data_IF_520549909309
#
_entry.id   IF_520549909309
#
_cell.length_a   1.000
_cell.length_b   1.000
_cell.length_c   1.000
_cell.angle_alpha   90.00
_cell.angle_beta   90.00
_cell.angle_gamma   90.00
#
_symmetry.space_group_name_H-M   'P 1'
#
loop_
_entity.id
_entity.type
_entity.pdbx_description
1 polymer ?
#
# COMPACT_ATOMS: atom_id res chain seq x y z
N UNK A 1 -29.08 0.52 -3.46
CA UNK A 1 -28.57 -0.71 -3.61
C UNK A 1 -27.71 -1.50 -3.47
N UNK A 2 -26.42 -1.04 -2.81
CA UNK A 2 -24.92 -1.77 -2.43
C UNK A 2 -25.96 -3.37 -3.10
N UNK A 3 -25.66 -3.91 -4.70
CA UNK A 3 -26.17 -4.99 -4.86
C UNK A 3 -25.29 -5.65 -4.48
N UNK A 4 -25.72 -6.74 -3.92
CA UNK A 4 -25.10 -7.55 -2.57
C UNK A 4 -23.71 -7.47 -1.00
N UNK A 5 -24.07 -5.92 -1.13
CA UNK A 5 -23.54 -5.34 0.76
C UNK A 5 -22.43 -6.40 0.90
N UNK A 6 -21.74 -7.23 0.46
CA UNK A 6 -21.06 -8.08 0.53
C UNK A 6 -19.33 -7.48 0.53
N UNK A 7 -19.00 -8.00 2.21
CA UNK A 7 -17.64 -7.69 2.47
C UNK A 7 -16.77 -7.24 2.35
N UNK A 8 -16.88 -5.70 2.84
CA UNK A 8 -15.91 -4.72 3.60
C UNK A 8 -14.46 -5.15 3.95
N UNK A 9 -14.66 -6.68 4.09
CA UNK A 9 -13.47 -7.16 4.56
C UNK A 9 -12.29 -6.68 4.07
N UNK A 10 -11.76 -6.25 2.51
CA UNK A 10 -10.84 -6.14 1.69
C UNK A 10 -10.54 -4.94 2.20
N UNK A 11 -11.57 -3.69 2.36
CA UNK A 11 -11.29 -2.50 2.75
C UNK A 11 -10.70 -2.21 3.97
N UNK A 12 -11.27 -3.32 5.10
CA UNK A 12 -10.89 -3.08 6.53
C UNK A 12 -9.04 -2.63 6.92
N UNK A 13 -8.12 -3.04 6.31
CA UNK A 13 -6.98 -2.24 6.25
C UNK A 13 -6.50 -0.74 5.59
N UNK A 14 -7.54 -0.37 4.76
CA UNK A 14 -7.44 0.65 4.15
C UNK A 14 -8.39 1.92 5.04
N UNK A 15 -9.04 1.08 5.95
CA UNK A 15 -10.43 1.95 6.43
C UNK A 15 -9.60 2.31 7.81
N UNK A 16 -8.42 1.63 8.36
CA UNK A 16 -7.95 1.36 9.61
C UNK A 16 -6.30 2.78 9.11
N UNK A 17 -5.76 2.69 7.98
CA UNK A 17 -5.19 4.04 7.45
C UNK A 17 -5.90 4.98 7.25
N UNK A 18 -6.90 5.40 7.01
CA UNK A 18 -8.25 6.49 6.98
C UNK A 18 -8.47 7.09 8.03
N UNK A 19 -8.85 6.40 9.21
CA UNK A 19 -8.93 6.69 10.47
C UNK A 19 -7.88 7.89 11.05
N UNK A 20 -6.07 6.86 10.97
CA UNK A 20 -5.25 7.96 11.37
C UNK A 20 -5.39 9.22 10.16
N UNK A 21 -5.40 9.10 8.87
CA UNK A 21 -5.33 10.62 7.84
C UNK A 21 -6.77 11.75 8.52
N UNK A 22 -7.93 10.77 9.00
CA UNK A 22 -9.10 12.00 9.26
C UNK A 22 -9.00 12.23 10.85
N UNK A 23 -7.79 11.62 11.32
CA UNK A 23 -7.70 12.40 12.80
C UNK A 23 -8.34 11.35 13.93
N UNK A 24 -7.97 10.07 14.03
CA UNK A 24 -8.32 9.45 14.65
C UNK A 24 -9.98 9.41 14.80
N UNK A 25 -10.61 9.80 13.57
CA UNK A 25 -12.15 9.75 13.48
C UNK A 25 -12.73 8.84 12.76
N UNK A 26 -14.11 7.94 13.01
CA UNK A 26 -14.34 6.90 12.43
C UNK A 26 -14.77 7.52 10.63
N UNK A 27 -14.35 6.48 9.40
CA UNK A 27 -15.78 7.08 8.53
C UNK A 27 -16.38 6.56 8.66
N UNK A 28 -17.54 7.59 8.76
CA UNK A 28 -19.26 8.14 8.42
C UNK A 28 -19.85 7.80 7.27
N UNK A 29 -20.25 6.79 6.60
CA UNK A 29 -20.98 7.19 5.41
C UNK A 29 -22.18 7.51 5.22
N UNK A 30 -22.63 8.33 5.46
CA UNK A 30 -23.90 9.19 5.02
C UNK A 30 -24.53 9.33 3.44
N UNK A 31 -25.66 9.81 3.10
CA UNK A 31 -26.23 10.08 1.90
C UNK A 31 -25.72 10.34 0.97
N UNK A 32 -24.49 11.81 1.21
CA UNK A 32 -24.20 12.31 0.65
C UNK A 32 -22.94 11.17 -0.07
N UNK A 33 -22.44 10.34 0.46
CA UNK A 33 -21.57 9.46 0.20
C UNK A 33 -22.26 8.26 -1.02
N UNK A 34 -24.00 8.07 -0.97
CA UNK A 34 -24.35 7.37 -2.00
C UNK A 34 -25.48 8.40 -2.71
N UNK A 35 -25.15 9.47 -3.14
CA UNK A 35 -25.66 10.15 -4.18
C UNK A 35 -25.13 10.02 -5.50
N UNK A 36 -24.27 9.17 -6.13
CA UNK A 36 -23.50 8.77 -6.98
C UNK A 36 -24.89 7.88 -7.72
N UNK A 37 -25.59 7.32 -6.79
CA UNK A 37 -26.58 5.66 -7.46
C UNK A 37 -28.11 6.81 -8.13
N UNK A 38 -28.20 8.42 -7.56
CA UNK A 38 -29.39 8.49 -7.76
C UNK A 38 -29.37 9.56 -9.19
N UNK A 39 -28.15 9.80 -9.51
CA UNK A 39 -27.90 10.83 -10.46
C UNK A 39 -27.95 10.00 -12.03
N UNK A 40 -27.73 10.95 -12.87
CA UNK A 40 -27.56 10.30 -14.57
C UNK A 40 -26.36 10.16 -14.73
N UNK A 41 -24.87 10.57 -13.90
CA UNK A 41 -23.77 9.99 -13.34
C UNK A 41 -23.75 8.76 -12.99
N UNK A 42 -25.13 8.33 -12.27
CA UNK A 42 -24.73 6.95 -11.87
C UNK A 42 -24.62 5.53 -12.89
N UNK A 43 -25.02 5.68 -13.77
CA UNK A 43 -24.88 4.62 -15.00
C UNK A 43 -23.96 4.18 -15.17
N UNK A 44 -22.77 5.54 -15.23
CA UNK A 44 -21.07 5.22 -15.68
C UNK A 44 -20.79 4.99 -13.95
N UNK A 45 -21.45 5.09 -12.81
CA UNK A 45 -21.10 4.32 -11.72
C UNK A 45 -20.84 3.12 -11.73
N UNK A 46 -22.36 2.68 -12.28
CA UNK A 46 -22.81 1.21 -12.20
C UNK A 46 -21.61 0.62 -12.80
N UNK A 47 -21.35 0.68 -14.30
CA UNK A 47 -20.70 0.15 -15.31
C UNK A 47 -18.97 -0.21 -14.44
N UNK A 48 -18.58 0.44 -13.59
CA UNK A 48 -17.08 0.58 -12.75
C UNK A 48 -16.73 -1.17 -12.69
N UNK A 49 -15.36 -0.93 -11.44
CA UNK A 49 -15.32 -2.22 -11.49
C UNK A 49 -15.87 -2.30 -9.59
N UNK A 50 -15.65 -3.26 -9.02
CA UNK A 50 -16.52 -3.21 -7.28
C UNK A 50 -16.04 -2.67 -6.96
N UNK A 51 -13.91 -2.76 -6.64
CA UNK A 51 -13.33 -2.00 -5.92
C UNK A 51 -13.45 -0.52 -6.16
N UNK A 52 -13.82 -0.30 -8.01
CA UNK A 52 -13.65 1.17 -8.28
C UNK A 52 -14.44 2.06 -7.53
N UNK A 53 -15.70 1.09 -7.54
CA UNK A 53 -17.43 1.70 -6.98
C UNK A 53 -16.50 2.07 -5.42
N UNK A 54 -16.22 0.88 -4.55
CA UNK A 54 -16.47 0.93 -2.92
C UNK A 54 -15.48 2.32 -2.77
N UNK A 55 -14.09 1.94 -3.44
CA UNK A 55 -13.38 3.32 -3.22
C UNK A 55 -13.83 5.02 -3.67
N UNK A 56 -14.74 4.89 -4.12
CA UNK A 56 -15.35 6.16 -4.43
C UNK A 56 -15.81 6.68 -3.77
N UNK A 57 -16.70 5.90 -3.10
CA UNK A 57 -17.73 6.09 -1.96
C UNK A 57 -16.87 6.27 -0.61
N UNK A 58 -15.98 5.31 -0.60
CA UNK A 58 -14.92 5.60 0.91
C UNK A 58 -14.33 6.81 0.93
N UNK A 59 -13.34 7.63 -0.34
CA UNK A 59 -13.11 8.30 -0.61
C UNK A 59 -13.58 9.89 -0.76
N UNK A 60 -15.04 9.56 -1.01
CA UNK A 60 -15.90 10.58 -1.01
C UNK A 60 -15.91 11.85 0.32
N UNK A 61 -16.00 12.89 0.19
CA UNK A 61 -15.61 13.93 1.30
C UNK A 61 -14.80 14.01 1.87
N UNK A 62 -13.74 12.89 1.61
CA UNK A 62 -11.92 13.07 2.40
C UNK A 62 -11.15 14.17 1.93
N UNK A 63 -10.80 14.69 2.94
CA UNK A 63 -10.25 16.05 3.32
C UNK A 63 -8.79 15.50 3.29
N UNK A 64 -7.73 15.96 2.35
CA UNK A 64 -6.35 15.47 2.80
C UNK A 64 -5.80 17.01 3.33
N UNK A 65 -4.92 17.19 4.70
CA UNK A 65 -4.17 17.81 4.88
C UNK A 65 -2.68 17.76 4.71
N UNK A 66 -1.53 18.61 3.65
CA UNK A 66 -0.74 18.31 2.95
C UNK A 66 0.25 19.83 3.40
N UNK A 67 0.94 19.88 3.82
CA UNK A 67 1.71 21.16 4.40
C UNK A 67 1.17 22.29 4.66
N UNK A 68 -0.56 22.16 5.67
CA UNK A 68 -1.17 23.40 5.55
C UNK A 68 -2.16 23.93 4.43
N UNK A 69 -1.60 22.69 3.12
CA UNK A 69 -2.98 23.01 1.93
C UNK A 69 -4.02 22.14 2.58
N UNK A 70 -5.01 22.06 1.92
CA UNK A 70 -6.50 21.12 1.88
C UNK A 70 -6.68 20.53 0.43
N UNK A 71 -6.76 19.22 0.20
CA UNK A 71 -6.81 18.38 -0.68
C UNK A 71 -7.49 18.12 -0.89
N UNK A 72 -9.14 18.79 -1.70
CA UNK A 72 -10.46 17.87 -1.48
C UNK A 72 -10.04 16.98 -2.55
N UNK A 73 -10.27 15.45 -1.80
CA UNK A 73 -10.38 14.39 -2.99
C UNK A 73 -11.45 14.17 -3.62
N UNK A 74 -11.49 14.92 -4.88
CA UNK A 74 -12.83 15.41 -6.04
C UNK A 74 -12.84 13.74 -6.64
N UNK A 75 -13.26 12.42 -6.64
CA UNK A 75 -13.47 11.86 -7.33
C UNK A 75 -12.81 10.64 -7.57
N UNK A 76 -11.85 9.98 -5.85
CA UNK A 76 -11.24 8.72 -5.61
C UNK A 76 -10.21 8.60 -7.26
N UNK A 77 -9.45 9.91 -7.69
CA UNK A 77 -8.98 9.42 -9.06
C UNK A 77 -7.58 10.70 -8.49
N UNK A 78 -6.83 11.22 -7.19
CA UNK A 78 -6.28 12.56 -6.78
C UNK A 78 -5.24 11.70 -6.28
N UNK A 79 -4.62 10.80 -7.78
CA UNK A 79 -3.05 10.24 -6.36
C UNK A 79 -1.78 10.77 -7.90
N UNK A 80 -0.97 12.17 -7.15
CA UNK A 80 -0.30 12.88 -7.35
C UNK A 80 0.71 12.82 -6.21
N UNK A 81 2.05 12.38 -6.26
CA UNK A 81 3.21 13.36 -5.80
C UNK A 81 3.80 14.06 -6.45
N UNK A 82 3.90 15.30 -5.75
CA UNK A 82 4.50 16.50 -6.93
C UNK A 82 3.47 16.89 -8.10
N UNK A 83 4.21 17.89 -8.71
CA UNK A 83 4.27 18.54 -9.62
C UNK A 83 3.91 17.91 -11.44
N UNK A 84 3.48 16.37 -10.55
CA UNK A 84 3.31 15.70 -12.37
C UNK A 84 1.77 15.93 -12.29
N UNK A 85 1.31 16.09 -13.01
CA UNK A 85 -0.17 16.26 -13.92
C UNK A 85 -1.00 14.89 -13.38
N UNK A 86 -1.88 15.29 -12.96
CA UNK A 86 -3.02 13.64 -12.78
C UNK A 86 -3.26 12.92 -14.05
N UNK A 87 -3.42 12.04 -13.64
CA UNK A 87 -4.24 10.77 -14.67
C UNK A 87 -4.78 9.52 -13.79
N UNK A 88 -5.50 9.09 -14.40
CA UNK A 88 -6.77 8.30 -13.85
C UNK A 88 -5.73 7.01 -13.91
N UNK A 89 -5.85 5.94 -13.19
CA UNK A 89 -4.95 4.65 -12.74
C UNK A 89 -5.59 3.92 -14.21
N UNK A 90 -4.95 3.05 -14.71
CA UNK A 90 -5.41 2.02 -15.76
C UNK A 90 -5.75 0.82 -15.47
N UNK A 91 -6.76 0.75 -15.17
CA UNK A 91 -7.75 -0.90 -14.86
C UNK A 91 -6.82 -2.13 -15.79
N UNK A 92 -6.59 -2.81 -16.03
CA UNK A 92 -6.10 -3.99 -16.68
C UNK A 92 -7.52 -5.17 -16.49
N UNK A 93 -8.11 -5.23 -17.84
CA UNK A 93 -8.81 -6.52 -17.96
C UNK A 93 -8.34 -8.06 -17.70
N UNK A 94 -7.38 -7.68 -18.15
CA UNK A 94 -6.51 -9.70 -17.73
C UNK A 94 -5.64 -9.64 -16.48
N UNK A 95 -5.46 -10.81 -16.73
CA UNK A 95 -3.93 -11.11 -15.48
C UNK A 95 -2.64 -10.33 -15.97
N UNK A 96 -2.20 -9.49 -15.53
CA UNK A 96 -0.89 -9.27 -15.11
C UNK A 96 0.09 -10.16 -15.08
N UNK A 97 1.29 -10.09 -16.09
CA UNK A 97 2.46 -11.52 -16.23
C UNK A 97 3.33 -11.01 -14.98
N UNK A 98 3.14 -9.84 -14.55
CA UNK A 98 3.96 -9.78 -13.33
C UNK A 98 3.46 -10.40 -11.74
N UNK A 99 2.31 -10.78 -11.91
CA UNK A 99 1.74 -11.60 -11.08
C UNK A 99 1.46 -13.07 -11.70
N UNK A 100 1.61 -13.87 -10.43
CA UNK A 100 0.85 -15.06 -10.39
C UNK A 100 -0.32 -14.83 -11.04
N UNK A 101 -1.04 -16.06 -12.30
CA UNK A 101 -2.54 -15.84 -13.36
C UNK A 101 -3.35 -16.48 -12.60
N UNK A 102 -3.31 -17.28 -11.58
CA UNK A 102 -4.52 -16.82 -10.17
C UNK A 102 -5.01 -16.09 -9.58
N UNK A 103 -4.25 -15.62 -9.25
CA UNK A 103 -4.49 -13.83 -8.97
C UNK A 103 -5.46 -13.02 -9.16
N UNK A 104 -6.10 -13.09 -10.38
CA UNK A 104 -6.85 -12.35 -11.24
C UNK A 104 -8.18 -11.88 -10.50
N UNK A 105 -8.73 -11.00 -10.11
CA UNK A 105 -10.09 -10.64 -9.48
C UNK A 105 -10.45 -9.93 -10.52
N UNK A 106 -11.60 -9.81 -11.28
CA UNK A 106 -12.50 -9.35 -12.48
C UNK A 106 -12.92 -7.42 -11.61
N UNK A 107 -13.38 -7.95 -10.44
CA UNK A 107 -14.17 -6.87 -9.35
C UNK A 107 -12.71 -6.69 -8.56
N UNK A 108 -11.72 -6.42 -8.59
CA UNK A 108 -10.75 -5.68 -8.02
C UNK A 108 -9.39 -6.30 -9.12
N UNK A 109 -9.20 -5.53 -10.36
CA UNK A 109 -7.89 -6.18 -11.43
C UNK A 109 -6.85 -5.30 -10.52
N UNK A 110 -5.85 -6.08 -11.25
CA UNK A 110 -4.50 -5.23 -11.68
C UNK A 110 -4.31 -3.91 -11.77
N UNK A 111 -3.97 -2.77 -11.53
CA UNK A 111 -3.99 -1.85 -11.80
C UNK A 111 -2.99 -1.25 -11.87
N UNK A 112 -2.80 0.09 -13.27
CA UNK A 112 -1.22 -0.17 -13.79
C UNK A 112 -1.56 1.58 -13.39
N UNK A 113 -0.43 2.35 -12.83
CA UNK A 113 -0.33 3.83 -12.69
C UNK A 113 1.14 4.55 -13.71
N UNK A 114 0.90 5.21 -14.43
CA UNK A 114 2.12 6.02 -15.38
C UNK A 114 2.09 6.96 -14.50
N UNK A 115 3.12 7.02 -14.31
CA UNK A 115 4.12 8.79 -13.48
C UNK A 115 4.67 9.87 -14.31
N UNK A 116 4.82 9.99 -15.80
CA UNK A 116 5.41 10.47 -16.36
C UNK A 116 4.47 10.83 -17.67
N UNK A 117 3.77 11.67 -17.86
CA UNK A 117 3.94 12.40 -19.24
C UNK A 117 3.83 14.05 -19.69
N UNK A 118 3.78 14.77 -20.61
CA UNK A 118 4.51 14.40 -22.24
C UNK A 118 6.03 13.36 -22.01
N UNK A 119 6.30 12.46 -22.59
CA UNK A 119 7.41 11.66 -22.38
C UNK A 119 8.96 12.65 -23.02
N UNK A 120 8.83 13.72 -21.67
CA UNK A 120 10.60 13.97 -21.95
C UNK A 120 11.70 12.95 -23.02
N UNK A 121 12.16 13.61 -23.98
CA UNK A 121 12.59 13.09 -24.73
C UNK A 121 14.00 11.85 -23.45
N UNK A 122 13.78 12.13 -21.94
CA UNK A 122 14.89 11.24 -21.06
C UNK A 122 14.19 10.36 -21.00
N UNK A 123 13.21 9.85 -21.60
CA UNK A 123 12.09 9.29 -20.47
C UNK A 123 12.12 7.70 -20.21
N UNK A 124 13.12 7.46 -20.32
CA UNK A 124 13.95 6.15 -20.17
C UNK A 124 13.79 5.89 -18.64
N UNK A 125 13.62 6.27 -17.93
CA UNK A 125 13.11 6.58 -16.71
C UNK A 125 11.14 6.76 -16.28
N UNK A 126 10.14 6.78 -17.35
CA UNK A 126 9.26 7.28 -17.61
C UNK A 126 8.48 5.36 -16.41
N UNK A 127 8.46 5.60 -14.89
CA UNK A 127 8.04 4.41 -13.96
C UNK A 127 6.45 4.42 -14.15
N UNK A 128 6.30 2.94 -14.84
CA UNK A 128 5.20 2.21 -14.86
C UNK A 128 5.15 1.36 -13.65
N UNK A 129 4.26 1.61 -12.60
CA UNK A 129 4.09 0.57 -11.76
C UNK A 129 2.96 -0.04 -12.20
N UNK A 130 2.62 -1.56 -11.82
CA UNK A 130 1.78 -2.67 -11.71
C UNK A 130 1.56 -2.67 -10.47
N UNK A 131 0.49 -2.67 -10.22
CA UNK A 131 -0.46 -2.86 -8.60
C UNK A 131 -0.84 -4.38 -8.79
N UNK A 132 -0.73 -5.82 -8.15
CA UNK A 132 -1.40 -6.90 -8.13
C UNK A 132 -2.81 -6.44 -8.49
N UNK A 133 -3.58 -5.66 -7.24
CA UNK A 133 -5.27 -5.46 -8.10
C UNK A 133 -5.19 -3.61 -7.13
N UNK A 134 -6.67 -3.02 -7.56
CA UNK A 134 -6.72 -1.80 -7.32
C UNK A 134 -6.61 -1.44 -5.84
N UNK A 135 -7.34 -2.78 -5.23
CA UNK A 135 -6.87 -2.34 -3.64
C UNK A 135 -5.57 -2.06 -2.85
N UNK A 136 -4.49 -2.62 -3.86
CA UNK A 136 -3.49 -2.60 -3.47
C UNK A 136 -2.81 -1.16 -3.74
N UNK A 137 -3.08 -0.59 -5.24
CA UNK A 137 -2.98 0.70 -5.06
C UNK A 137 -3.48 1.57 -4.46
N UNK A 138 -5.06 1.77 -4.23
CA UNK A 138 -5.43 2.04 -2.70
C UNK A 138 -4.38 2.47 -1.55
N UNK A 139 -4.29 1.27 -1.51
CA UNK A 139 -3.32 1.27 0.29
C UNK A 139 -1.72 1.46 -0.30
N UNK A 140 -1.27 1.58 -0.86
CA UNK A 140 -0.07 1.92 -1.31
C UNK A 140 -0.06 3.15 -0.85
N UNK A 141 -1.07 3.96 -1.85
CA UNK A 141 -1.64 5.38 -1.70
C UNK A 141 -2.16 6.37 -0.78
N UNK A 142 -2.81 5.54 0.23
CA UNK A 142 -3.34 6.18 1.37
C UNK A 142 -2.07 5.88 2.47
N UNK A 143 -1.53 5.08 2.70
CA UNK A 143 0.26 4.52 3.12
C UNK A 143 1.19 5.58 2.58
N UNK A 144 1.40 5.91 1.76
CA UNK A 144 2.18 7.16 1.06
C UNK A 144 1.61 8.38 1.69
N UNK A 145 0.26 9.00 1.40
CA UNK A 145 -0.29 9.91 2.30
C UNK A 145 -0.30 10.20 3.72
N UNK A 146 -0.26 9.11 4.57
CA UNK A 146 -0.14 9.11 5.80
C UNK A 146 1.42 9.43 5.95
N UNK A 147 2.43 8.90 5.72
CA UNK A 147 3.85 9.20 5.66
C UNK A 147 4.30 10.26 5.63
N UNK A 148 3.89 11.34 3.98
CA UNK A 148 4.12 12.33 3.68
C UNK A 148 3.50 13.34 4.72
N UNK A 149 1.59 13.35 5.29
CA UNK A 149 1.62 13.92 6.10
C UNK A 149 1.67 14.19 7.56
N UNK A 150 2.82 12.94 8.25
CA UNK A 150 3.97 13.12 9.02
C UNK A 150 2.60 12.30 9.91
N UNK A 151 1.20 11.62 9.78
CA UNK A 151 0.44 10.84 10.65
C UNK A 151 1.10 9.63 11.22
N UNK A 152 2.36 9.08 10.11
CA UNK A 152 3.28 7.64 10.75
C UNK A 152 4.38 9.05 10.87
N UNK A 153 4.88 7.95 12.15
CA UNK A 153 6.28 8.25 12.27
C UNK A 153 7.32 6.95 11.68
N UNK A 154 8.33 7.62 10.94
CA UNK A 154 9.31 6.83 10.43
C UNK A 154 10.32 6.19 11.49
N UNK A 155 9.78 4.99 11.75
CA UNK A 155 10.87 4.30 13.08
C UNK A 155 11.88 3.94 12.72
N UNK A 156 11.88 2.95 11.56
CA UNK A 156 13.62 2.39 11.27
C UNK A 156 13.47 1.79 9.78
N UNK A 157 14.90 1.69 9.65
CA UNK A 157 15.33 1.12 8.40
C UNK A 157 16.52 0.25 7.95
N UNK A 158 16.36 -0.42 7.19
CA UNK A 158 17.50 -1.61 7.17
C UNK A 158 17.54 -1.88 5.58
N UNK A 159 18.69 -1.98 5.23
CA UNK A 159 19.14 -2.22 3.53
C UNK A 159 20.38 -3.27 3.41
N UNK A 160 20.17 -4.51 2.41
CA UNK A 160 21.42 -4.84 2.33
C UNK A 160 21.62 -4.90 0.35
N UNK A 161 22.99 -5.05 0.14
CA UNK A 161 23.53 -5.57 -1.29
C UNK A 161 23.99 -6.63 -1.05
N UNK A 162 24.05 -7.51 -0.07
CA UNK A 162 24.58 -8.73 -0.11
C UNK A 162 23.75 -9.77 0.07
N UNK A 163 23.98 -10.50 -0.93
CA UNK A 163 23.35 -11.75 -1.59
C UNK A 163 23.60 -13.09 -0.34
N UNK A 164 24.49 -13.32 0.51
CA UNK A 164 25.19 -14.48 0.87
C UNK A 164 24.08 -14.35 2.56
N UNK A 165 24.22 -12.89 2.59
CA UNK A 165 23.38 -12.48 3.86
C UNK A 165 21.79 -13.21 4.29
N UNK A 166 21.96 -13.73 5.54
CA UNK A 166 20.61 -14.57 5.87
C UNK A 166 19.05 -13.00 5.83
N UNK A 167 19.93 -12.43 6.04
CA UNK A 167 18.61 -10.92 6.52
C UNK A 167 18.17 -10.79 4.53
N UNK A 168 19.36 -10.86 3.70
CA UNK A 168 19.32 -10.49 2.35
C UNK A 168 17.74 -11.76 2.04
N UNK A 169 18.65 -13.06 2.15
CA UNK A 169 17.91 -13.83 1.63
C UNK A 169 15.87 -13.66 2.39
N UNK A 170 16.27 -13.61 3.12
CA UNK A 170 14.73 -13.24 4.16
C UNK A 170 14.09 -12.33 3.98
N UNK A 171 14.55 -11.08 3.30
CA UNK A 171 13.68 -10.57 2.77
C UNK A 171 12.40 -11.31 1.16
N UNK A 172 13.98 -11.82 0.12
CA UNK A 172 13.20 -12.73 -1.05
C UNK A 172 12.65 -13.32 -0.65
N UNK A 173 12.31 -14.17 0.60
CA UNK A 173 11.40 -15.21 1.09
C UNK A 173 9.65 -14.49 1.19
N UNK A 174 9.84 -13.20 1.99
CA UNK A 174 8.78 -12.23 2.22
C UNK A 174 8.03 -11.88 1.01
N UNK A 175 9.11 -11.60 0.31
CA UNK A 175 8.64 -11.45 -0.96
C UNK A 175 8.03 -12.12 -2.03
N UNK A 176 8.45 -13.34 -2.14
CA UNK A 176 7.76 -14.35 -2.75
C UNK A 176 6.37 -15.04 -1.97
N UNK A 177 6.46 -15.12 -1.05
CA UNK A 177 5.53 -15.19 0.26
C UNK A 177 3.76 -15.35 -0.47
N UNK A 178 2.97 -15.90 -0.53
CA UNK A 178 1.70 -15.80 -0.94
C UNK A 178 1.09 -14.51 -0.38
N UNK A 179 0.63 -13.30 -0.26
CA UNK A 179 -0.35 -12.35 0.01
C UNK A 179 -1.42 -13.13 1.10
N UNK A 180 -2.10 -13.98 0.43
CA UNK A 180 -3.27 -14.67 1.21
C UNK A 180 -2.62 -15.88 2.15
N UNK A 181 -1.33 -16.14 2.61
CA UNK A 181 -1.04 -17.20 3.51
C UNK A 181 -1.00 -16.24 5.24
N UNK A 182 -2.48 -17.08 5.15
CA UNK A 182 -2.40 -16.39 6.78
C UNK A 182 -1.87 -17.05 7.61
N UNK A 183 -1.19 -18.26 7.75
CA UNK A 183 -0.26 -18.58 8.39
C UNK A 183 1.15 -18.32 8.96
N UNK A 184 1.61 -17.25 7.66
CA UNK A 184 3.14 -16.33 7.27
C UNK A 184 2.70 -15.21 8.16
N UNK A 185 1.24 -14.21 7.48
CA UNK A 185 1.48 -12.93 8.21
C UNK A 185 0.44 -12.84 9.20
N UNK A 186 -0.50 -14.01 9.58
CA UNK A 186 -1.20 -13.89 10.99
C UNK A 186 -2.08 -12.77 10.73
N UNK A 187 -3.11 -12.81 11.64
CA UNK A 187 -4.10 -11.95 11.86
C UNK A 187 -4.04 -10.51 12.52
N UNK A 188 -5.58 -9.66 11.73
CA UNK A 188 -4.78 -8.29 11.47
C UNK A 188 -3.99 -8.19 10.64
N UNK A 189 -3.15 -8.58 9.90
CA UNK A 189 -2.60 -7.67 8.49
C UNK A 189 -2.72 -8.23 7.22
N UNK A 190 -2.62 -6.85 6.59
CA UNK A 190 -2.93 -7.13 5.12
C UNK A 190 -2.03 -7.13 4.22
N UNK A 191 -1.49 -7.47 3.32
CA UNK A 191 -0.73 -7.47 2.17
C UNK A 191 -0.46 -6.85 0.67
N UNK A 192 -0.12 -6.06 0.55
CA UNK A 192 -0.28 -5.23 -0.99
C UNK A 192 0.87 -5.33 -1.67
N UNK A 193 0.99 -5.53 -2.67
CA UNK A 193 2.19 -5.79 -3.62
C UNK A 193 1.90 -4.42 -5.12
N UNK A 194 3.13 -4.43 -5.17
CA UNK A 194 3.36 -3.19 -6.65
C UNK A 194 4.48 -3.95 -7.57
N UNK A 195 5.24 -4.17 -8.52
CA UNK A 195 6.17 -4.61 -9.31
C UNK A 195 6.34 -3.35 -10.36
N UNK A 196 7.58 -3.08 -10.47
CA UNK A 196 8.00 -2.33 -11.79
C UNK A 196 9.07 -3.32 -13.42
N UNK A 197 8.35 -3.19 -13.77
CA UNK A 197 8.75 -4.31 -15.07
C UNK A 197 8.83 -5.88 -13.85
N UNK A 198 10.07 -6.72 -14.68
CA UNK A 198 10.33 -7.90 -14.02
C UNK A 198 11.14 -7.72 -12.57
N UNK A 199 11.96 -6.30 -13.02
CA UNK A 199 12.79 -6.08 -12.04
C UNK A 199 12.59 -5.60 -10.39
N UNK A 200 11.71 -4.96 -10.48
CA UNK A 200 11.79 -4.39 -9.06
C UNK A 200 10.16 -4.42 -8.21
N UNK A 201 10.36 -4.88 -7.47
CA UNK A 201 8.92 -5.77 -6.19
C UNK A 201 9.13 -4.90 -5.01
N UNK A 202 7.72 -4.51 -5.01
CA UNK A 202 7.33 -3.57 -3.42
C UNK A 202 6.39 -4.05 -2.67
N UNK A 203 6.50 -4.40 -1.78
CA UNK A 203 5.74 -5.07 -0.99
C UNK A 203 5.12 -4.28 0.41
N UNK A 204 3.82 -4.01 0.59
CA UNK A 204 3.14 -3.04 1.62
C UNK A 204 2.67 -4.11 2.54
N UNK A 205 3.36 -4.40 4.10
CA UNK A 205 2.31 -5.26 4.96
C UNK A 205 2.02 -4.26 6.12
N UNK A 206 0.62 -4.13 5.93
CA UNK A 206 -0.67 -3.21 7.02
C UNK A 206 -0.55 -4.40 8.18
N UNK A 207 0.05 -3.74 9.01
CA UNK A 207 -0.28 -3.89 10.84
C UNK A 207 -1.52 -3.64 11.75
N UNK A 208 -2.72 -3.96 11.27
CA UNK A 208 -3.46 -3.54 11.68
C UNK A 208 -3.76 -3.17 13.66
N UNK A 209 -4.73 -2.57 14.03
CA UNK A 209 -5.25 -2.21 15.84
C UNK A 209 -4.68 -4.02 16.18
N UNK A 210 -5.68 -5.08 15.60
CA UNK A 210 -5.61 -6.48 15.89
C UNK A 210 -4.05 -6.59 16.31
N UNK A 211 -3.54 -6.52 15.69
CA UNK A 211 -1.27 -7.39 15.23
C UNK A 211 -1.12 -6.36 16.33
N UNK A 212 -0.70 -4.78 16.05
CA UNK A 212 0.06 -3.72 16.52
C UNK A 212 -0.32 -3.31 18.71
N UNK A 213 -2.05 -3.63 18.33
CA UNK A 213 -2.49 -2.85 19.60
C UNK A 213 -3.65 -2.14 19.57
N UNK A 214 -4.81 -1.73 20.31
CA UNK A 214 -5.65 -0.97 20.15
C UNK A 214 -5.56 0.44 19.86
N UNK A 215 -6.07 0.90 18.57
CA UNK A 215 -5.82 2.34 18.11
C UNK A 215 -4.13 3.11 17.81
N UNK A 216 -3.64 1.70 17.05
CA UNK A 216 -1.93 1.90 16.51
C UNK A 216 -2.30 0.72 15.27
N UNK A 217 -1.03 1.45 13.91
CA UNK A 217 -1.32 0.52 13.27
C UNK A 217 0.56 1.21 12.77
N UNK A 218 1.00 -0.20 12.08
CA UNK A 218 2.18 -0.32 11.79
C UNK A 218 2.12 -0.48 10.00
N UNK A 219 3.48 -0.28 9.51
CA UNK A 219 3.74 -0.27 7.84
C UNK A 219 4.92 -0.67 7.94
N UNK A 220 5.18 -2.20 7.02
CA UNK A 220 6.14 -2.55 6.88
C UNK A 220 6.80 -2.70 5.00
N UNK A 221 7.57 -1.78 4.99
CA UNK A 221 7.70 -1.66 3.43
C UNK A 221 8.71 -2.17 3.19
N UNK A 222 8.82 -3.85 2.01
CA UNK A 222 9.71 -4.36 1.89
C UNK A 222 9.71 -4.17 0.61
N UNK A 223 11.54 -4.08 0.01
CA UNK A 223 11.65 -3.50 -1.53
C UNK A 223 13.00 -4.73 -2.06
N UNK A 224 12.36 -5.09 -3.05
CA UNK A 224 13.59 -5.35 -3.91
C UNK A 224 13.83 -4.85 -5.19
N UNK A 225 15.15 -4.14 -5.11
CA UNK A 225 15.48 -3.17 -6.39
C UNK A 225 16.64 -3.97 -7.05
N UNK A 226 16.60 -5.25 -7.10
CA UNK A 226 17.84 -5.95 -7.72
C UNK A 226 18.72 -6.36 -7.40
N UNK A 227 20.04 -5.28 -6.76
CA UNK A 227 21.04 -5.40 -6.41
C UNK A 227 20.85 -5.41 -5.00
N UNK A 228 20.04 -4.27 -4.48
CA UNK A 228 19.53 -4.27 -3.36
C UNK A 228 18.07 -4.69 -2.50
N UNK A 229 17.89 -4.81 -1.04
CA UNK A 229 17.01 -5.13 -0.67
C UNK A 229 17.06 -4.36 0.81
N UNK A 230 15.65 -3.69 0.68
CA UNK A 230 15.17 -2.42 1.96
C UNK A 230 14.13 -3.01 3.05
N UNK A 231 13.78 -2.76 4.22
CA UNK A 231 12.76 -2.90 5.00
C UNK A 231 12.43 -1.19 5.41
N UNK A 232 11.55 -0.82 5.48
CA UNK A 232 11.26 0.58 6.05
C UNK A 232 9.82 0.03 6.75
N UNK A 233 10.26 0.99 8.20
CA UNK A 233 9.10 0.62 9.20
C UNK A 233 8.73 1.92 9.71
N UNK A 234 7.25 1.71 9.79
CA UNK A 234 6.46 3.01 9.88
C UNK A 234 5.53 2.55 11.19
N UNK A 235 5.05 3.41 12.10
CA UNK A 235 4.04 3.31 12.94
C UNK A 235 3.33 4.87 13.34
N UNK A 236 2.29 4.23 13.86
CA UNK A 236 1.69 5.72 14.93
C UNK A 236 1.67 5.52 16.55
N UNK A 237 2.33 4.56 16.79
CA UNK A 237 2.65 4.25 18.14
C UNK A 237 4.15 4.98 18.08
N UNK A 238 3.84 6.02 19.70
CA UNK A 238 4.57 6.51 20.06
C UNK A 238 5.95 6.17 20.74
N UNK A 239 7.13 6.55 21.14
CA UNK A 239 8.41 6.09 21.49
C UNK A 239 7.81 5.23 22.86
N UNK A 240 8.33 4.24 23.22
CA UNK A 240 9.30 3.22 22.67
C UNK A 240 9.49 2.27 21.60
N UNK A 241 7.97 2.29 21.05
CA UNK A 241 7.55 1.47 19.83
C UNK A 241 7.21 0.10 20.30
N UNK A 242 7.47 -0.67 21.79
CA UNK A 242 7.63 -1.59 21.60
C UNK A 242 6.69 -2.67 20.79
N UNK A 243 4.94 -2.21 20.93
CA UNK A 243 4.11 -3.21 20.50
C UNK A 243 4.35 -3.33 18.81
N UNK A 244 4.99 -2.33 18.69
CA UNK A 244 5.36 -2.24 17.09
C UNK A 244 6.18 -3.42 16.61
N UNK A 245 7.46 -2.78 17.72
CA UNK A 245 8.40 -3.68 17.28
C UNK A 245 8.25 -5.51 17.72
N UNK A 246 7.64 -5.80 18.61
CA UNK A 246 6.99 -6.90 18.51
C UNK A 246 6.23 -7.71 17.57
N UNK A 247 5.08 -6.34 17.18
CA UNK A 247 4.47 -7.22 15.98
C UNK A 247 5.65 -7.20 14.08
N UNK A 248 6.70 -6.40 14.25
CA UNK A 248 7.74 -6.46 13.49
C UNK A 248 8.19 -7.40 13.29
N UNK A 249 8.93 -8.22 14.52
CA UNK A 249 9.80 -9.38 14.60
C UNK A 249 8.64 -10.52 14.66
N UNK A 250 7.76 -11.00 14.86
CA UNK A 250 6.77 -11.88 14.13
C UNK A 250 6.31 -11.76 12.82
N UNK A 251 6.77 -11.00 11.97
CA UNK A 251 6.73 -10.86 10.62
C UNK A 251 7.93 -11.47 9.79
N UNK A 252 9.30 -10.48 10.44
CA UNK A 252 10.70 -10.13 9.56
C UNK A 252 11.22 -11.99 9.94
N UNK A 253 10.60 -12.32 11.53
CA UNK A 253 11.65 -13.39 12.15
C UNK A 253 12.62 -12.50 12.98
N UNK A 254 13.07 -13.18 13.96
CA UNK A 254 13.88 -12.63 15.17
C UNK A 254 15.56 -11.85 13.67
N UNK A 255 16.25 -12.43 13.26
CA UNK A 255 17.05 -12.59 12.43
C UNK A 255 17.35 -11.09 12.04
N UNK A 256 16.09 -10.72 11.20
CA UNK A 256 15.84 -9.56 10.08
C UNK A 256 15.27 -8.65 11.03
N UNK A 257 14.48 -8.98 11.74
CA UNK A 257 14.08 -7.91 12.83
C UNK A 257 14.81 -6.85 13.63
N UNK A 258 15.88 -7.98 14.36
CA UNK A 258 16.97 -7.56 15.09
C UNK A 258 17.62 -6.35 14.28
N UNK A 259 17.97 -6.44 13.48
CA UNK A 259 18.78 -5.94 12.10
C UNK A 259 18.13 -4.32 12.06
N UNK A 260 16.88 -4.41 11.63
CA UNK A 260 15.82 -3.71 11.38
C UNK A 260 16.11 -2.74 12.66
N UNK A 261 15.93 -3.42 13.77
CA UNK A 261 15.71 -2.54 15.35
C UNK A 261 16.84 -1.56 15.67
N UNK A 262 18.51 -2.14 15.33
CA UNK A 262 19.39 -1.81 15.51
C UNK A 262 20.23 -0.66 14.18
N UNK A 263 19.04 -0.82 13.53
CA UNK A 263 19.06 0.61 11.77
C UNK A 263 20.38 -0.51 11.05
N UNK A 264 20.95 -1.86 11.13
CA UNK A 264 22.01 -2.08 10.53
C UNK A 264 22.26 -2.02 8.67
N UNK A 265 23.44 -1.69 7.91
CA UNK A 265 23.42 -2.05 6.68
C UNK A 265 24.09 -2.73 6.28
N UNK A 266 24.27 -3.50 5.42
CA UNK A 266 24.88 -4.62 5.15
C UNK A 266 25.55 -4.06 3.50
N UNK A 267 26.63 -3.64 3.49
CA UNK A 267 27.64 -3.00 2.21
C UNK A 267 28.57 -3.68 2.25
N UNK A 268 29.05 -4.37 1.12
CA UNK A 268 30.39 -4.63 1.27
C UNK A 268 30.50 -6.54 1.09
N UNK A 269 29.60 -7.35 0.55
CA UNK A 269 30.21 -8.75 0.39
C UNK A 269 30.89 -8.93 -0.43
N UNK A 270 32.43 -8.94 -0.43
CA UNK A 270 33.51 -9.20 -1.37
C UNK A 270 33.02 -10.83 -1.78
N UNK A 271 32.57 -10.65 -2.56
CA UNK A 271 32.58 -12.48 -3.53
C UNK A 271 33.96 -12.73 -3.87
N UNK A 272 34.51 -13.36 -2.36
CA UNK A 272 35.90 -14.36 -2.32
C UNK A 272 35.84 -15.35 -3.32
#
# INVERSE_FOLDING_TARGET
MLEYGRDFSRWRPHLELLYHICGKWPVVLGDEHFEVFGSQTGRGFIGETEAVRQWKILSRGLTLHRRGQQWLHGWGYGWGYGLHRWRPPTLLDAPSPLFPHDTFNPADPPTQLNHADPPTQLDGLCVRWVYRTYASMVAFSVFNWLSDGGYLTFSRDWSSRCPASAAFRRVYQLLAAPPSDAAQWGKGMAVFDKKYKDRWHLRLVVLGSEAVGEGHTAGIQLADWGDERRVNVYTTESAPHDRTRNAVMRVLGRQLGDKVWREESEYGCVIM
#
